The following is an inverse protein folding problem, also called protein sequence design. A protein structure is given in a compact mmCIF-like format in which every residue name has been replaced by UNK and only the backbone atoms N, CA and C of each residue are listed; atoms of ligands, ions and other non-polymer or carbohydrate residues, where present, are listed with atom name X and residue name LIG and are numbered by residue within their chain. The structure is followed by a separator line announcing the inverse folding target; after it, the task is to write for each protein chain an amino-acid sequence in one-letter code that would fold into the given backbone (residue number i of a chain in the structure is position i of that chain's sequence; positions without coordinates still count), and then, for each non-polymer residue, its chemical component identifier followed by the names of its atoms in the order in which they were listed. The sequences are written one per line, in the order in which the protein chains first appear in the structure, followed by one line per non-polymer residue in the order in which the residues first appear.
data_IF_331211558419
#
_entry.id   IF_331211558419
#
_cell.length_a   1.000
_cell.length_b   1.000
_cell.length_c   1.000
_cell.angle_alpha   90.00
_cell.angle_beta   90.00
_cell.angle_gamma   90.00
#
_symmetry.space_group_name_H-M   'P 1'
#
loop_
_entity.id
_entity.type
_entity.pdbx_description
1 polymer ?
#
# COMPACT_ATOMS: atom_id res chain seq x y z
N UNK A 1 -8.14 -27.43 -14.68
CA UNK A 1 -7.95 -26.85 -13.03
C UNK A 1 -8.70 -25.49 -13.50
N UNK A 2 -10.36 -24.91 -13.40
CA UNK A 2 -10.95 -24.13 -13.55
C UNK A 2 -11.01 -23.53 -12.56
N UNK A 3 -10.31 -21.99 -12.63
CA UNK A 3 -10.49 -20.97 -11.29
C UNK A 3 -11.65 -20.37 -12.64
N UNK A 4 -12.99 -20.48 -11.88
CA UNK A 4 -14.11 -20.12 -11.96
C UNK A 4 -14.25 -18.43 -11.53
N UNK A 5 -14.23 -17.51 -12.50
CA UNK A 5 -14.18 -16.21 -12.66
C UNK A 5 -15.55 -16.00 -11.12
N UNK A 6 -15.06 -16.37 -9.92
CA UNK A 6 -15.94 -16.33 -8.94
C UNK A 6 -16.68 -14.53 -8.96
N UNK A 7 -17.18 -13.77 -10.38
CA UNK A 7 -18.05 -12.96 -10.50
C UNK A 7 -19.23 -12.89 -10.20
N UNK A 8 -19.75 -14.09 -9.90
CA UNK A 8 -21.28 -14.46 -9.97
C UNK A 8 -21.72 -14.98 -8.37
N UNK A 9 -22.70 -13.82 -7.72
CA UNK A 9 -23.99 -13.60 -6.87
C UNK A 9 -23.66 -14.77 -5.75
N UNK A 10 -22.98 -13.92 -4.57
CA UNK A 10 -23.41 -13.87 -3.12
C UNK A 10 -24.54 -13.34 -2.85
N UNK A 11 -25.82 -14.32 -3.55
CA UNK A 11 -27.36 -14.40 -3.19
C UNK A 11 -27.36 -14.87 -2.02
N UNK A 12 -26.73 -13.83 -0.56
CA UNK A 12 -27.50 -14.33 0.25
C UNK A 12 -27.06 -13.24 1.28
N UNK A 13 -27.89 -13.14 1.83
CA UNK A 13 -28.12 -12.02 3.15
C UNK A 13 -26.91 -11.37 3.95
N UNK A 14 -25.66 -11.01 3.50
CA UNK A 14 -24.54 -10.79 4.04
C UNK A 14 -24.95 -8.99 3.42
N UNK A 15 -24.47 -8.06 4.66
CA UNK A 15 -24.18 -6.57 4.01
C UNK A 15 -23.78 -6.47 2.99
N UNK A 16 -24.42 -5.57 2.19
CA UNK A 16 -23.34 -4.93 0.72
C UNK A 16 -22.34 -4.09 1.02
N UNK A 17 -21.29 -4.22 1.73
CA UNK A 17 -20.27 -3.46 1.74
C UNK A 17 -20.13 -2.99 0.36
N UNK A 18 -20.27 -1.68 0.56
CA UNK A 18 -19.64 -0.88 -0.83
C UNK A 18 -18.62 -1.22 -1.45
N UNK A 19 -18.70 -0.77 -2.61
CA UNK A 19 -17.80 -1.05 -3.59
C UNK A 19 -16.03 -0.70 -3.70
N UNK A 20 -16.09 0.78 -2.69
CA UNK A 20 -14.94 1.28 -2.10
C UNK A 20 -13.86 -0.06 -1.09
N UNK A 21 -14.72 -0.28 -0.09
CA UNK A 21 -14.51 -1.44 0.77
C UNK A 21 -13.71 -2.52 0.48
N UNK A 22 -14.56 -2.90 -0.86
CA UNK A 22 -13.53 -3.87 -1.87
C UNK A 22 -12.48 -3.65 -2.46
N UNK A 23 -12.07 -1.58 -2.25
CA UNK A 23 -10.99 -1.34 -2.95
C UNK A 23 -10.06 -1.28 -1.84
N UNK A 24 -10.11 -1.29 -0.91
CA UNK A 24 -9.37 -1.64 0.26
C UNK A 24 -9.26 -2.95 1.08
N UNK A 25 -10.01 -3.48 0.80
CA UNK A 25 -10.13 -4.83 1.51
C UNK A 25 -10.16 -6.03 0.13
N UNK A 26 -9.69 -6.95 1.01
CA UNK A 26 -9.26 -8.20 -0.08
C UNK A 26 -8.10 -8.59 0.11
N UNK A 27 -7.34 -9.58 -0.55
CA UNK A 27 -6.06 -10.03 -0.62
C UNK A 27 -5.47 -9.66 -1.47
N UNK A 28 -3.54 -8.84 -1.28
CA UNK A 28 -2.78 -8.13 -2.01
C UNK A 28 -1.38 -8.95 -2.02
N UNK A 29 -1.09 -9.01 -3.27
CA UNK A 29 0.21 -9.77 -3.13
C UNK A 29 1.42 -8.50 -4.13
N UNK A 30 2.17 -8.02 -3.24
CA UNK A 30 3.33 -6.72 -3.74
C UNK A 30 4.96 -7.19 -3.07
N UNK A 31 5.47 -5.81 -3.38
CA UNK A 31 6.87 -5.45 -2.94
C UNK A 31 6.58 -3.99 -1.78
N UNK A 32 7.46 -4.14 -0.95
CA UNK A 32 7.48 -3.36 0.25
C UNK A 32 8.63 -2.84 0.16
N UNK A 33 8.92 -1.56 -0.17
CA UNK A 33 10.29 -0.82 -0.45
C UNK A 33 10.54 0.50 0.35
N UNK A 34 11.29 0.73 1.11
CA UNK A 34 11.71 1.65 2.34
C UNK A 34 12.71 2.65 1.67
N UNK A 35 12.22 3.82 2.20
CA UNK A 35 12.93 5.28 1.51
C UNK A 35 13.26 6.00 2.74
N UNK A 36 14.38 6.62 3.06
CA UNK A 36 14.93 7.55 4.11
C UNK A 36 14.30 8.61 3.98
N UNK A 37 14.25 9.55 4.69
CA UNK A 37 13.35 10.88 4.68
C UNK A 37 14.65 11.47 3.63
N UNK A 38 15.76 11.44 3.44
CA UNK A 38 16.22 11.87 2.21
C UNK A 38 16.13 11.94 0.56
N UNK A 39 15.25 10.65 0.66
CA UNK A 39 15.05 10.17 -0.48
C UNK A 39 15.86 8.93 -0.96
N UNK A 40 16.71 8.87 -0.45
CA UNK A 40 17.97 7.31 -0.71
C UNK A 40 16.89 6.17 0.09
N UNK A 41 17.38 5.04 -1.04
CA UNK A 41 16.68 3.55 -0.51
C UNK A 41 17.50 3.11 0.46
N UNK A 42 16.72 2.40 1.49
CA UNK A 42 17.03 1.70 2.50
C UNK A 42 16.80 0.52 2.54
N UNK A 43 18.07 -0.32 2.45
CA UNK A 43 18.07 -1.79 2.06
C UNK A 43 17.41 -2.87 3.16
N UNK A 44 17.11 -4.25 3.00
CA UNK A 44 16.59 -4.62 4.25
C UNK A 44 17.84 -4.81 5.18
N UNK A 45 17.39 -4.41 6.59
CA UNK A 45 17.99 -4.92 7.80
C UNK A 45 19.13 -6.20 7.75
N UNK A 46 20.40 -6.05 7.61
CA UNK A 46 20.84 -7.51 7.28
C UNK A 46 20.77 -8.54 7.97
N UNK A 47 20.26 -8.06 9.37
CA UNK A 47 19.68 -9.35 10.13
C UNK A 47 18.38 -10.04 9.97
N UNK A 48 18.17 -9.72 8.63
CA UNK A 48 17.26 -10.33 8.13
C UNK A 48 17.78 -11.03 6.20
N UNK A 49 18.56 -10.51 6.12
CA UNK A 49 19.13 -10.97 5.15
C UNK A 49 20.15 -12.41 5.53
N UNK A 50 20.00 -13.63 4.53
CA UNK A 50 21.00 -14.54 4.69
C UNK A 50 22.60 -14.27 4.52
N UNK A 51 23.18 -14.75 5.39
CA UNK A 51 25.20 -14.49 5.29
C UNK A 51 25.31 -14.22 3.61
N UNK A 52 25.21 -15.78 3.15
CA UNK A 52 25.53 -15.46 1.69
C UNK A 52 25.42 -14.50 0.87
N UNK A 53 23.97 -13.67 1.15
CA UNK A 53 24.03 -12.32 0.14
C UNK A 53 24.34 -11.38 0.57
N UNK A 54 24.90 -11.07 1.77
CA UNK A 54 25.60 -9.81 2.28
C UNK A 54 26.88 -10.07 2.12
N UNK A 55 27.41 -11.30 2.58
CA UNK A 55 29.13 -11.73 1.92
C UNK A 55 28.78 -11.19 0.26
N UNK A 56 27.75 -11.57 -1.01
CA UNK A 56 28.06 -10.87 -2.20
C UNK A 56 27.58 -10.04 -2.36
N UNK A 57 27.58 -8.77 -1.49
CA UNK A 57 27.02 -7.70 -1.45
C UNK A 57 25.70 -7.31 -2.19
N UNK A 58 24.61 -8.58 -2.09
CA UNK A 58 23.24 -9.01 -2.70
C UNK A 58 22.07 -8.73 -1.71
N UNK A 59 22.74 -7.71 -0.78
CA UNK A 59 21.12 -7.27 -0.08
C UNK A 59 20.29 -6.59 -1.12
N UNK A 60 18.62 -7.49 -0.74
CA UNK A 60 17.67 -6.57 -1.17
C UNK A 60 17.53 -5.19 -0.53
N UNK A 61 16.57 -4.33 -2.23
CA UNK A 61 16.23 -3.35 -1.90
C UNK A 61 14.61 -3.23 -0.77
N UNK A 62 14.12 -4.60 -1.02
CA UNK A 62 13.01 -4.89 -0.41
C UNK A 62 12.21 -6.07 0.15
N UNK A 63 11.22 -5.82 0.87
CA UNK A 63 10.07 -6.78 0.93
C UNK A 63 9.76 -7.50 -0.16
N UNK A 64 9.07 -8.96 -0.63
CA UNK A 64 7.86 -9.10 -0.97
C UNK A 64 6.90 -9.75 0.07
N UNK A 65 5.68 -9.28 -0.20
CA UNK A 65 4.74 -8.98 0.87
C UNK A 65 3.00 -9.85 0.68
N UNK A 66 2.44 -10.55 1.71
CA UNK A 66 1.33 -10.55 1.16
C UNK A 66 -0.07 -9.91 2.18
N UNK A 67 -0.92 -9.03 2.08
CA UNK A 67 -1.91 -8.23 2.96
C UNK A 67 -3.67 -9.13 2.53
N UNK A 68 -3.63 -9.50 3.62
CA UNK A 68 -5.35 -9.87 3.90
C UNK A 68 -5.77 -8.82 4.32
N UNK A 69 -7.09 -7.64 4.32
CA UNK A 69 -7.47 -7.10 4.50
C UNK A 69 -8.98 -7.36 4.80
N UNK A 70 -9.62 -7.51 6.16
CA UNK A 70 -10.80 -7.42 6.34
C UNK A 70 -11.35 -6.22 6.81
N UNK A 71 -12.67 -6.47 6.71
CA UNK A 71 -13.90 -5.26 7.40
C UNK A 71 -14.59 -6.39 8.58
N UNK A 72 -14.25 -6.24 9.55
CA UNK A 72 -15.20 -6.45 10.97
C UNK A 72 -16.35 -7.06 10.89
N UNK A 73 -17.07 -7.94 10.49
CA UNK A 73 -18.55 -7.66 10.66
C UNK A 73 -19.63 -7.86 12.48
N UNK A 74 -18.72 -7.60 13.11
CA UNK A 74 -19.51 -7.61 14.62
C UNK A 74 -19.47 -5.99 15.00
N UNK A 75 -19.59 -5.34 13.94
CA UNK A 75 -19.60 -4.03 14.61
C UNK A 75 -18.79 -2.83 14.44
N UNK A 76 -17.09 -3.65 14.46
CA UNK A 76 -15.76 -2.31 14.25
C UNK A 76 -15.94 -1.89 13.19
N UNK A 77 -15.69 -0.56 12.76
CA UNK A 77 -15.86 0.43 11.86
C UNK A 77 -14.28 -0.03 11.63
N UNK A 78 -13.02 -0.37 12.00
CA UNK A 78 -11.82 -0.05 12.04
C UNK A 78 -11.66 -1.35 11.12
N UNK A 79 -11.02 -1.20 9.80
CA UNK A 79 -10.66 -2.92 9.27
C UNK A 79 -9.15 -3.44 9.90
N UNK A 80 -9.00 -4.26 9.62
CA UNK A 80 -8.10 -5.49 10.22
C UNK A 80 -7.05 -5.93 9.32
N UNK A 81 -5.95 -6.05 8.86
CA UNK A 81 -4.59 -5.88 8.18
C UNK A 81 -4.16 -7.32 8.64
N UNK A 82 -3.47 -8.28 7.88
CA UNK A 82 -2.80 -9.59 8.38
C UNK A 82 -1.87 -9.11 7.39
N UNK A 83 -0.29 -9.29 7.69
CA UNK A 83 0.89 -8.97 6.58
C UNK A 83 1.53 -10.53 6.86
N UNK A 84 1.87 -10.99 5.68
CA UNK A 84 3.12 -12.20 5.76
C UNK A 84 4.11 -11.67 4.46
N UNK A 85 5.02 -11.18 5.11
CA UNK A 85 6.52 -10.84 4.87
C UNK A 85 7.22 -11.89 4.33
N UNK A 86 7.73 -11.99 3.27
CA UNK A 86 8.80 -13.23 3.05
C UNK A 86 10.66 -12.51 3.09
N UNK A 87 11.07 -13.24 4.01
CA UNK A 87 12.47 -12.84 4.23
C UNK A 87 13.30 -13.31 3.09
N UNK A 88 14.30 -12.56 2.93
CA UNK A 88 15.13 -13.02 1.52
C UNK A 88 15.91 -14.62 1.37
N UNK A 89 16.02 -14.86 0.37
CA UNK A 89 16.51 -16.24 0.79
C UNK A 89 18.08 -16.31 -0.70
N UNK A 90 19.15 -17.48 0.28
CA UNK A 90 20.25 -17.48 -0.59
C UNK A 90 19.55 -19.09 -1.12
N UNK A 91 20.41 -18.73 -2.95
CA UNK A 91 20.01 -20.19 -3.43
C UNK A 91 18.87 -20.27 -4.11
N UNK A 92 19.00 -21.30 -5.21
CA UNK A 92 17.79 -21.52 -6.22
C UNK A 92 17.42 -22.90 -5.07
N UNK A 93 16.54 -23.30 -4.55
CA UNK A 93 15.41 -24.21 -4.60
C UNK A 93 15.42 -24.12 -2.83
N UNK A 94 14.74 -23.19 -2.21
CA UNK A 94 14.28 -23.33 -0.89
C UNK A 94 12.27 -23.79 -0.76
N UNK A 95 12.43 -24.29 -0.41
CA UNK A 95 11.06 -24.80 -0.52
C UNK A 95 10.56 -24.41 0.66
N UNK A 96 11.32 -23.96 1.69
CA UNK A 96 10.60 -23.22 2.92
C UNK A 96 11.14 -21.62 3.40
N UNK A 97 10.45 -20.95 2.43
CA UNK A 97 9.98 -19.36 2.48
C UNK A 97 9.94 -19.09 4.61
N UNK A 98 11.31 -18.73 4.66
CA UNK A 98 11.09 -18.06 6.10
C UNK A 98 10.29 -16.59 5.48
N UNK A 99 9.14 -16.16 6.78
CA UNK A 99 8.43 -15.35 7.09
C UNK A 99 8.28 -14.89 8.06
N UNK A 100 7.71 -13.53 8.29
CA UNK A 100 7.14 -12.70 9.07
C UNK A 100 5.84 -12.55 9.32
N UNK A 101 5.00 -12.63 10.31
CA UNK A 101 3.35 -13.21 9.98
C UNK A 101 3.05 -11.70 11.18
N UNK A 102 2.06 -10.48 10.71
CA UNK A 102 2.10 -9.58 12.07
C UNK A 102 0.18 -9.71 11.91
N UNK A 103 -0.40 -8.84 12.33
CA UNK A 103 -1.95 -8.71 12.70
C UNK A 103 -1.83 -7.74 13.17
N UNK A 104 -2.38 -6.35 12.40
CA UNK A 104 -2.75 -4.89 13.22
C UNK A 104 -4.64 -4.30 12.84
N UNK A 105 -5.02 -3.91 13.36
CA UNK A 105 -5.92 -2.99 13.08
C UNK A 105 -5.39 -1.66 12.63
N UNK A 106 -6.31 -1.14 11.82
CA UNK A 106 -6.38 -0.12 10.77
C UNK A 106 -7.20 1.34 11.70
N UNK A 107 -6.67 2.43 11.38
CA UNK A 107 -7.31 3.58 11.23
C UNK A 107 -8.41 3.60 10.62
N UNK A 108 -9.17 4.25 11.02
CA UNK A 108 -10.53 4.43 9.76
C UNK A 108 -9.96 5.36 8.55
N UNK A 109 -10.43 4.50 7.39
CA UNK A 109 -10.01 5.10 6.57
C UNK A 109 -11.25 6.23 5.80
N UNK A 110 -10.55 7.39 5.26
CA UNK A 110 -11.24 8.80 4.95
C UNK A 110 -10.85 8.52 3.53
N UNK A 111 -11.78 9.65 2.67
CA UNK A 111 -11.40 10.29 1.65
C UNK A 111 -12.34 11.16 1.27
N UNK A 112 -12.05 12.81 1.19
CA UNK A 112 -12.56 13.95 1.28
C UNK A 112 -13.15 14.05 2.69
N UNK A 113 -13.96 14.52 3.34
CA UNK A 113 -15.10 14.99 4.56
C UNK A 113 -15.41 13.21 4.93
N UNK A 114 -15.30 12.53 3.98
CA UNK A 114 -15.98 10.99 4.19
C UNK A 114 -15.17 9.85 5.25
N UNK A 115 -15.79 9.69 6.42
CA UNK A 115 -15.64 8.22 6.97
C UNK A 115 -15.84 6.93 6.15
N UNK A 116 -15.28 6.01 6.04
CA UNK A 116 -15.73 4.79 5.43
C UNK A 116 -15.90 4.23 6.61
N UNK A 117 -17.53 3.74 6.87
CA UNK A 117 -17.62 3.00 8.13
C UNK A 117 -18.52 1.38 7.37
N UNK A 118 -18.70 0.75 7.99
CA UNK A 118 -19.21 -0.67 7.67
C UNK A 118 -20.78 -0.84 8.00
N UNK A 119 -21.61 -0.66 6.55
CA UNK A 119 -22.65 -0.56 6.27
C UNK A 119 -23.53 1.27 5.93
N UNK A 120 -22.21 1.83 6.19
CA UNK A 120 -22.84 3.33 5.78
C UNK A 120 -23.29 3.12 4.18
N UNK A 121 -24.30 3.48 3.63
CA UNK A 121 -24.41 3.97 1.99
C UNK A 121 -23.88 5.69 2.00
N UNK A 122 -23.11 5.38 1.14
CA UNK A 122 -22.34 6.41 0.50
C UNK A 122 -22.74 6.92 -0.82
N UNK A 123 -22.22 8.31 -1.28
CA UNK A 123 -22.54 8.63 -2.50
C UNK A 123 -21.91 8.05 -3.18
N UNK A 124 -22.04 7.83 -4.88
CA UNK A 124 -21.57 6.85 -5.78
C UNK A 124 -19.94 7.44 -6.12
N UNK A 125 -19.75 9.10 -6.08
CA UNK A 125 -18.85 10.22 -6.46
C UNK A 125 -17.66 9.69 -4.93
N UNK A 126 -17.95 9.65 -4.03
CA UNK A 126 -16.96 9.29 -2.63
C UNK A 126 -16.69 7.69 -2.91
N UNK A 127 -17.68 6.83 -3.23
CA UNK A 127 -17.83 5.61 -3.97
C UNK A 127 -16.31 5.57 -4.77
N UNK A 128 -16.25 6.46 -5.77
CA UNK A 128 -15.28 6.29 -7.17
C UNK A 128 -13.92 7.11 -6.58
N UNK A 129 -14.00 7.58 -5.38
CA UNK A 129 -12.44 7.94 -5.27
C UNK A 129 -11.42 7.04 -5.26
N UNK A 130 -10.09 7.49 -6.05
CA UNK A 130 -8.95 6.61 -6.77
C UNK A 130 -7.98 7.26 -5.16
N UNK A 131 -8.39 7.29 -4.31
CA UNK A 131 -7.31 7.41 -3.12
C UNK A 131 -8.18 7.61 -1.66
N UNK A 132 -7.27 7.03 -0.73
CA UNK A 132 -7.57 6.86 0.71
C UNK A 132 -6.50 6.95 1.71
N UNK A 133 -7.05 7.51 2.87
CA UNK A 133 -6.11 7.97 3.87
C UNK A 133 -6.63 6.98 5.23
N UNK A 134 -5.61 6.55 5.96
CA UNK A 134 -5.69 5.46 7.23
C UNK A 134 -4.83 6.44 7.82
N UNK A 135 -4.82 7.65 8.61
CA UNK A 135 -4.35 7.96 9.21
C UNK A 135 -4.45 7.62 11.02
N UNK A 136 -3.13 8.22 11.53
CA UNK A 136 -3.83 8.18 13.23
C UNK A 136 -2.36 8.99 13.78
N UNK A 137 -2.97 9.83 14.93
CA UNK A 137 -1.89 10.47 15.67
C UNK A 137 -1.28 9.67 16.28
N UNK A 138 0.23 9.49 16.65
CA UNK A 138 1.08 8.91 17.45
C UNK A 138 1.21 9.13 18.87
N UNK A 139 0.61 8.48 19.49
CA UNK A 139 0.40 8.40 21.01
C UNK A 139 1.60 8.74 21.93
N UNK A 140 2.62 8.92 21.61
CA UNK A 140 4.01 9.37 22.32
C UNK A 140 4.37 10.53 21.85
N UNK A 141 3.82 11.35 20.81
CA UNK A 141 4.04 12.55 20.39
C UNK A 141 3.37 13.31 19.74
N UNK A 142 2.89 14.77 20.46
CA UNK A 142 1.57 15.55 19.99
C UNK A 142 1.72 16.40 18.92
N UNK A 143 1.63 15.70 17.77
CA UNK A 143 1.80 16.86 16.20
C UNK A 143 2.37 15.55 15.59
N UNK A 144 2.75 14.68 15.80
CA UNK A 144 3.17 13.82 14.62
C UNK A 144 2.42 12.61 14.30
N UNK A 145 2.09 12.48 13.18
CA UNK A 145 0.78 11.51 12.55
C UNK A 145 1.29 10.56 11.92
N UNK A 146 1.13 9.39 11.85
CA UNK A 146 1.19 8.10 10.75
C UNK A 146 0.40 7.97 9.61
N UNK A 147 0.49 8.59 8.74
CA UNK A 147 0.02 9.07 7.39
C UNK A 147 0.09 7.72 6.01
N UNK A 148 -1.16 6.76 6.12
CA UNK A 148 -1.05 6.04 5.33
C UNK A 148 -1.77 6.30 3.63
N UNK A 149 -1.35 6.34 3.11
CA UNK A 149 -2.20 6.37 1.55
C UNK A 149 -2.25 5.38 0.83
N UNK A 150 -3.25 5.33 -0.07
CA UNK A 150 -4.05 4.12 -0.75
C UNK A 150 -4.22 4.79 -1.98
N UNK A 151 -3.68 4.24 -3.17
CA UNK A 151 -3.87 4.79 -4.52
C UNK A 151 -4.51 3.82 -5.24
N UNK A 152 -5.53 3.95 -5.99
CA UNK A 152 -5.82 2.82 -7.02
C UNK A 152 -4.64 2.93 -8.11
N UNK A 153 -4.29 1.86 -8.81
CA UNK A 153 -3.26 1.24 -9.61
C UNK A 153 -1.67 1.84 -9.21
N UNK A 154 -0.86 1.86 -10.25
CA UNK A 154 0.52 1.76 -10.12
C UNK A 154 1.01 3.11 -10.15
N UNK A 155 1.64 3.90 -9.53
CA UNK A 155 2.32 5.38 -9.42
C UNK A 155 3.78 4.32 -10.35
N UNK A 156 4.67 5.44 -11.22
CA UNK A 156 5.76 5.64 -12.13
C UNK A 156 5.41 4.08 -12.85
N UNK A 157 6.77 3.70 -13.56
CA UNK A 157 6.64 2.85 -14.72
C UNK A 157 6.16 1.32 -14.15
N UNK A 158 5.30 0.96 -14.49
CA UNK A 158 4.48 -0.70 -14.18
C UNK A 158 5.63 -1.29 -13.90
N UNK A 159 5.23 -2.23 -13.12
CA UNK A 159 6.41 -3.08 -12.24
C UNK A 159 6.18 -4.03 -13.42
N UNK A 160 7.20 -5.31 -13.87
CA UNK A 160 7.29 -6.65 -14.50
C UNK A 160 6.71 -7.40 -13.98
N UNK A 161 5.55 -7.96 -14.51
CA UNK A 161 4.71 -9.00 -13.77
C UNK A 161 5.84 -10.14 -13.78
N UNK A 162 5.85 -11.33 -12.95
CA UNK A 162 6.18 -12.59 -13.25
C UNK A 162 5.72 -13.40 -14.34
N UNK A 163 6.81 -13.96 -14.77
CA UNK A 163 6.40 -15.23 -16.26
C UNK A 163 5.00 -16.31 -15.44
N UNK A 164 3.59 -16.03 -16.27
CA UNK A 164 2.67 -16.80 -15.92
C UNK A 164 1.63 -16.07 -14.68
N UNK A 165 2.02 -14.70 -14.75
CA UNK A 165 0.94 -14.43 -13.36
C UNK A 165 -0.28 -14.00 -14.29
N UNK A 166 -1.08 -14.54 -13.01
CA UNK A 166 -3.18 -14.41 -13.29
C UNK A 166 -3.19 -13.23 -13.59
N UNK A 167 -4.02 -12.60 -14.20
CA UNK A 167 -4.93 -11.46 -13.93
C UNK A 167 -5.66 -11.26 -12.80
N UNK A 168 -5.26 -9.81 -12.44
CA UNK A 168 -5.61 -9.50 -11.02
C UNK A 168 -7.23 -8.36 -10.84
N UNK A 169 -8.06 -8.83 -9.91
CA UNK A 169 -9.14 -7.77 -10.32
C UNK A 169 -8.81 -6.11 -9.75
N UNK A 170 -7.81 -5.93 -9.12
CA UNK A 170 -7.11 -4.76 -8.73
C UNK A 170 -5.66 -4.36 -8.47
N UNK A 171 -5.42 -3.15 -8.61
CA UNK A 171 -3.97 -2.70 -8.19
C UNK A 171 -3.66 -1.96 -7.83
N UNK A 172 -2.77 -1.45 -6.59
CA UNK A 172 -2.85 -0.10 -5.80
C UNK A 172 -1.31 -0.20 -5.19
N UNK A 173 -1.05 1.50 -5.03
CA UNK A 173 0.08 2.11 -4.42
C UNK A 173 -0.50 2.21 -3.08
N UNK A 174 0.40 1.51 -1.86
CA UNK A 174 0.45 1.77 -1.00
C UNK A 174 1.95 2.91 -0.31
N UNK A 175 1.07 4.26 0.37
CA UNK A 175 2.59 4.61 0.93
C UNK A 175 2.16 5.04 2.32
N UNK A 176 3.48 5.08 3.10
CA UNK A 176 3.21 5.22 4.18
C UNK A 176 4.50 6.00 5.01
N UNK A 177 4.18 7.26 5.56
CA UNK A 177 5.19 8.14 6.15
C UNK A 177 4.89 8.30 7.57
N UNK A 178 5.69 8.80 8.71
CA UNK A 178 5.61 9.78 9.62
C UNK A 178 5.87 10.92 9.53
N UNK A 179 4.45 12.04 9.51
CA UNK A 179 4.68 13.21 8.97
C UNK A 179 4.07 14.13 10.86
N UNK A 180 5.84 15.32 11.06
CA UNK A 180 5.47 16.14 12.27
C UNK A 180 4.39 17.31 11.36
N UNK A 181 3.25 17.42 11.83
CA UNK A 181 2.47 18.96 11.67
C UNK A 181 2.76 19.95 11.94
N UNK A 182 3.48 20.36 13.12
CA UNK A 182 4.20 20.94 13.59
C UNK A 182 5.29 21.56 12.75
N UNK A 183 6.23 21.31 12.12
CA UNK A 183 7.21 21.71 11.23
C UNK A 183 7.12 21.21 9.50
N UNK A 184 5.91 20.62 9.67
CA UNK A 184 5.61 20.38 7.97
C UNK A 184 6.62 19.08 7.62
N UNK A 185 7.77 18.34 7.87
CA UNK A 185 8.61 18.11 7.26
C UNK A 185 8.30 16.14 8.18
N UNK A 186 9.12 15.38 7.45
CA UNK A 186 9.02 13.83 7.81
C UNK A 186 9.53 13.21 9.58
N UNK A 187 9.11 12.64 9.95
CA UNK A 187 10.07 12.34 11.27
C UNK A 187 11.52 11.78 10.80
N UNK A 188 12.68 12.53 11.47
CA UNK A 188 14.24 11.92 10.49
C UNK A 188 14.43 10.66 10.70
N UNK A 189 13.92 10.14 12.11
CA UNK A 189 13.96 8.60 12.15
C UNK A 189 13.27 7.78 11.71
N UNK A 190 12.38 7.86 10.68
CA UNK A 190 11.16 7.16 10.72
C UNK A 190 11.67 6.85 8.82
N UNK A 191 11.31 6.01 7.96
CA UNK A 191 11.23 6.21 6.63
C UNK A 191 9.68 5.84 5.89
N UNK A 192 9.64 6.69 4.64
CA UNK A 192 9.28 6.46 3.64
C UNK A 192 8.40 5.08 2.93
N UNK A 193 7.80 3.99 3.51
CA UNK A 193 7.65 2.89 2.75
C UNK A 193 6.42 2.64 1.39
N UNK A 194 6.64 2.38 0.75
CA UNK A 194 5.76 2.20 -0.90
C UNK A 194 5.87 0.72 -0.68
N UNK A 195 4.37 0.46 -1.21
CA UNK A 195 4.22 -0.62 -1.85
C UNK A 195 3.62 -0.98 -3.12
N UNK A 196 3.66 -1.70 -4.11
CA UNK A 196 2.47 -1.71 -5.30
C UNK A 196 2.47 -3.27 -4.82
N UNK A 197 1.08 -3.11 -4.87
CA UNK A 197 0.32 -4.78 -4.57
C UNK A 197 -0.27 -4.99 -5.90
N UNK A 198 -1.15 -6.22 -6.33
CA UNK A 198 -1.96 -6.74 -6.98
C UNK A 198 -2.73 -7.20 -6.11
N UNK A 199 -4.06 -6.97 -6.51
CA UNK A 199 -5.29 -8.10 -5.93
C UNK A 199 -5.37 -9.23 -6.46
N UNK A 200 -5.33 -10.45 -5.54
CA UNK A 200 -5.83 -11.56 -6.35
C UNK A 200 -6.90 -11.96 -5.76
N UNK A 201 -7.71 -11.73 -4.20
CA UNK A 201 -8.67 -12.22 -4.47
C UNK A 201 -9.43 -10.99 -3.64
N UNK A 202 -11.04 -10.65 -4.30
CA UNK A 202 -11.57 -9.22 -3.81
C UNK A 202 -12.33 -9.82 -2.41
N UNK A 203 -12.48 -11.16 -1.62
CA UNK A 203 -13.32 -11.96 -0.78
C UNK A 203 -12.17 -12.43 0.05
N UNK A 204 -11.78 -11.61 1.17
CA UNK A 204 -10.57 -12.68 2.12
C UNK A 204 -11.07 -14.14 1.75
N UNK A 205 -10.66 -15.17 1.97
CA UNK A 205 -10.57 -16.84 2.11
C UNK A 205 -10.70 -16.64 3.84
N UNK A 206 -11.79 -17.52 3.98
CA UNK A 206 -12.25 -17.43 5.70
C UNK A 206 -10.93 -18.11 5.98
N UNK A 207 -10.09 -19.15 5.49
CA UNK A 207 -8.67 -19.61 5.68
C UNK A 207 -7.36 -18.55 6.25
N UNK A 208 -7.82 -17.06 5.85
CA UNK A 208 -6.71 -16.28 6.00
C UNK A 208 -7.13 -15.18 6.84
N UNK A 209 -8.87 -15.88 8.06
CA UNK A 209 -9.02 -14.61 8.77
C UNK A 209 -8.13 -14.47 9.60
N UNK A 210 -7.27 -13.15 9.94
CA UNK A 210 -6.46 -12.58 10.88
C UNK A 210 -6.62 -13.60 12.49
N UNK A 211 -8.20 -14.06 12.76
CA UNK A 211 -8.46 -14.42 13.89
C UNK A 211 -8.89 -16.01 14.17
N UNK A 212 -8.07 -16.39 13.13
CA UNK A 212 -8.23 -17.83 12.80
C UNK A 212 -6.61 -18.47 13.18
N UNK A 213 -6.49 -18.41 14.50
CA UNK A 213 -4.92 -18.62 14.79
C UNK A 213 -4.81 -20.45 14.47
N UNK A 214 -5.54 -21.26 13.63
CA UNK A 214 -4.85 -22.45 12.60
C UNK A 214 -5.03 -22.06 11.55
N UNK A 215 -5.04 -21.35 10.44
CA UNK A 215 -5.14 -20.81 9.17
C UNK A 215 -3.11 -21.45 9.00
N UNK A 216 -3.59 -21.90 7.57
CA UNK A 216 -2.51 -22.21 6.68
C UNK A 216 -1.24 -21.23 7.03
N UNK A 217 -0.20 -22.35 6.98
CA UNK A 217 1.38 -21.83 7.29
C UNK A 217 1.92 -21.32 6.28
N UNK A 218 2.34 -20.42 6.26
CA UNK A 218 3.62 -19.46 4.90
C UNK A 218 4.07 -20.34 3.55
N UNK A 219 3.96 -21.60 3.57
CA UNK A 219 3.83 -22.36 2.11
C UNK A 219 3.27 -22.24 1.04
N UNK A 220 2.18 -21.29 1.24
CA UNK A 220 0.34 -21.25 0.02
C UNK A 220 0.96 -19.80 0.11
N UNK A 221 1.41 -18.98 0.75
CA UNK A 221 1.64 -17.73 0.69
C UNK A 221 3.14 -17.77 -1.11
N UNK A 222 4.09 -18.84 -0.58
CA UNK A 222 5.13 -18.32 -1.42
C UNK A 222 4.90 -18.74 -3.16
N UNK A 223 3.68 -19.50 -3.14
CA UNK A 223 3.14 -20.19 -4.49
C UNK A 223 2.40 -19.01 -5.19
N UNK A 224 1.23 -17.91 -4.30
CA UNK A 224 0.71 -16.78 -4.43
C UNK A 224 1.33 -15.90 -4.65
N UNK A 225 2.66 -15.81 -4.11
CA UNK A 225 3.32 -14.66 -4.62
C UNK A 225 4.09 -14.67 -5.73
N UNK A 226 4.34 -16.00 -6.28
CA UNK A 226 5.17 -16.35 -7.38
C UNK A 226 4.06 -16.31 -9.07
N UNK A 227 2.85 -16.33 -8.25
CA UNK A 227 1.61 -16.48 -9.47
C UNK A 227 1.37 -15.00 -9.94
N UNK A 228 1.14 -14.09 -8.73
CA UNK A 228 0.40 -12.45 -8.78
C UNK A 228 1.54 -11.78 -8.15
N UNK A 229 2.77 -11.99 -8.08
CA UNK A 229 4.22 -11.32 -7.83
C UNK A 229 4.16 -9.96 -8.79
N UNK A 230 4.75 -8.95 -8.21
CA UNK A 230 5.52 -8.17 -9.59
C UNK A 230 7.19 -8.47 -8.94
N UNK A 231 7.92 -7.34 -10.22
CA UNK A 231 8.96 -7.59 -9.54
C UNK A 231 9.76 -6.29 -8.71
N UNK A 232 10.10 -6.65 -7.97
CA UNK A 232 10.63 -5.17 -6.84
C UNK A 232 11.07 -4.08 -7.53
N UNK A 233 10.41 -2.63 -7.52
CA UNK A 233 10.44 -1.55 -8.15
C UNK A 233 11.49 -0.63 -7.14
N UNK A 234 12.23 -1.30 -6.08
CA UNK A 234 13.41 -0.55 -5.43
C UNK A 234 14.51 -0.55 -6.36
N UNK A 235 14.96 -1.26 -7.27
CA UNK A 235 15.88 -1.02 -8.47
C UNK A 235 15.93 -0.71 -8.80
N UNK A 236 14.53 0.55 -10.09
CA UNK A 236 14.65 1.10 -10.81
C UNK A 236 15.42 2.31 -10.60
N UNK A 237 16.33 2.99 -12.01
CA UNK A 237 17.16 4.01 -11.66
C UNK A 237 16.47 4.79 -10.83
N UNK A 238 16.47 5.40 -9.85
CA UNK A 238 15.65 6.30 -9.63
C UNK A 238 15.84 7.99 -10.46
N UNK A 239 15.19 8.76 -10.80
CA UNK A 239 15.44 10.39 -11.74
C UNK A 239 15.83 10.99 -10.54
N UNK A 240 17.11 11.07 -9.24
CA UNK A 240 17.34 11.25 -8.80
C UNK A 240 17.40 12.99 -8.81
N UNK A 241 16.49 13.62 -8.70
CA UNK A 241 16.20 14.90 -8.12
C UNK A 241 15.60 14.97 -6.88
N UNK A 242 16.32 14.70 -5.68
CA UNK A 242 15.78 15.14 -4.32
C UNK A 242 16.36 16.63 -4.35
N UNK A 243 15.75 17.79 -5.31
CA UNK A 243 15.52 19.11 -4.64
C UNK A 243 15.22 19.21 -3.42
N UNK A 244 16.46 19.42 -2.32
CA UNK A 244 16.12 20.44 -1.50
C UNK A 244 15.72 21.58 -1.97
N UNK A 245 14.68 21.99 -1.59
CA UNK A 245 13.66 23.50 -2.26
C UNK A 245 14.48 24.14 -0.95
N UNK A 246 15.04 25.56 -1.11
CA UNK A 246 15.63 26.29 -0.27
C UNK A 246 14.61 26.99 0.75
N UNK A 247 14.05 26.17 1.54
CA UNK A 247 12.91 27.51 2.06
C UNK A 247 11.79 26.26 2.94
N UNK A 248 12.26 25.96 3.88
CA UNK A 248 11.06 25.10 5.02
C UNK A 248 9.62 24.16 4.23
N UNK A 249 9.41 23.90 2.56
CA UNK A 249 8.96 22.84 2.46
C UNK A 249 9.49 21.60 2.40
N UNK A 250 9.24 20.64 2.75
CA UNK A 250 9.38 19.36 2.24
C UNK A 250 9.04 19.64 0.75
N UNK A 251 9.93 18.80 0.21
CA UNK A 251 9.71 18.11 -1.18
C UNK A 251 10.23 16.56 -1.69
N UNK A 252 10.02 15.35 -1.52
CA UNK A 252 10.63 14.41 -1.67
C UNK A 252 9.97 13.90 -2.92
N UNK A 253 11.01 13.28 -4.06
CA UNK A 253 10.42 12.17 -5.34
C UNK A 253 11.34 10.78 -4.66
N UNK A 254 9.82 10.25 -5.18
CA UNK A 254 10.49 8.52 -4.88
C UNK A 254 10.18 7.37 -6.00
N UNK A 255 10.48 6.05 -5.46
CA UNK A 255 10.30 5.43 -6.83
C UNK A 255 9.05 5.27 -6.55
N UNK A 256 8.54 4.24 -7.67
CA UNK A 256 7.20 4.23 -7.87
C UNK A 256 5.77 5.46 -8.11
N UNK A 257 6.95 6.44 -8.49
CA UNK A 257 6.38 7.83 -8.80
C UNK A 257 5.91 8.31 -7.85
N UNK A 258 5.78 7.93 -6.92
CA UNK A 258 5.60 9.20 -5.27
C UNK A 258 6.14 10.55 -4.78
N UNK A 259 5.47 11.14 -4.81
CA UNK A 259 6.03 12.26 -4.81
C UNK A 259 5.31 12.83 -3.21
N UNK A 260 5.79 13.03 -2.28
CA UNK A 260 5.38 14.02 -0.63
C UNK A 260 6.23 15.21 -0.95
N UNK A 261 4.75 16.28 -0.81
CA UNK A 261 5.19 17.69 -0.27
C UNK A 261 4.82 17.98 1.05
N UNK A 262 5.72 18.38 2.28
CA UNK A 262 5.22 19.33 3.09
C UNK A 262 5.60 20.35 3.92
N UNK A 263 4.20 21.06 4.23
CA UNK A 263 4.44 22.37 4.87
C UNK A 263 3.44 22.24 6.79
N UNK A 264 4.03 23.30 7.55
CA UNK A 264 2.96 22.89 8.58
C UNK A 264 1.81 22.99 8.24
N UNK A 265 0.84 22.02 8.45
CA UNK A 265 -0.19 21.86 8.77
C UNK A 265 -0.40 21.23 7.72
N UNK A 266 0.11 20.78 6.50
CA UNK A 266 -0.10 19.87 5.41
C UNK A 266 0.68 19.04 5.16
N UNK A 267 0.23 18.19 4.23
CA UNK A 267 0.84 16.97 3.34
C UNK A 267 -0.02 16.69 2.60
N UNK A 268 0.87 16.60 1.27
CA UNK A 268 0.46 16.25 -0.18
C UNK A 268 1.28 14.77 -0.49
N UNK A 269 0.55 14.08 -0.89
CA UNK A 269 1.36 13.34 -1.37
C UNK A 269 0.40 12.82 -2.47
N UNK A 270 1.01 12.42 -3.95
CA UNK A 270 0.89 12.62 -5.40
C UNK A 270 1.56 10.94 -5.70
N UNK A 271 0.78 10.47 -6.26
CA UNK A 271 0.95 9.41 -7.64
C UNK A 271 0.98 9.65 -9.20
N UNK A 272 1.76 9.60 -9.68
CA UNK A 272 2.31 9.94 -10.94
C UNK A 272 2.12 8.33 -11.97
N UNK A 273 1.33 8.57 -12.82
CA UNK A 273 1.50 7.28 -13.43
C UNK A 273 2.75 7.51 -14.60
N UNK A 274 3.21 6.41 -14.87
CA UNK A 274 4.35 5.95 -16.08
C UNK A 274 3.65 6.37 -17.39
N UNK A 275 4.57 5.93 -18.02
CA UNK A 275 4.06 6.17 -19.54
C UNK A 275 3.98 4.59 -19.93
N UNK A 276 4.19 3.43 -19.19
CA UNK A 276 3.60 1.78 -19.18
C UNK A 276 2.58 1.33 -18.28
N UNK A 277 2.42 2.13 -17.76
CA UNK A 277 1.15 1.91 -16.41
C UNK A 277 -0.51 1.93 -17.83
N UNK A 278 -1.38 1.11 -17.17
CA UNK A 278 -2.85 1.29 -17.45
C UNK A 278 -3.62 1.72 -16.53
N UNK A 279 -3.50 3.16 -16.39
CA UNK A 279 -4.06 3.73 -15.04
C UNK A 279 -4.77 4.45 -15.68
N UNK A 280 -6.20 4.98 -15.67
CA UNK A 280 -7.42 5.84 -16.23
C UNK A 280 -7.06 7.19 -15.97
N UNK A 281 -5.72 7.37 -15.12
CA UNK A 281 -5.46 8.61 -14.69
C UNK A 281 -4.01 9.05 -14.94
N UNK A 282 -3.65 10.39 -15.42
CA UNK A 282 -2.08 10.70 -15.30
C UNK A 282 -1.71 11.19 -13.69
N UNK A 283 -1.94 11.70 -12.85
CA UNK A 283 -1.62 12.03 -11.52
C UNK A 283 -3.10 12.32 -10.39
N UNK A 284 -2.74 11.61 -9.45
CA UNK A 284 -3.65 11.29 -8.23
C UNK A 284 -2.44 12.14 -7.02
N UNK A 285 -3.68 13.32 -6.51
CA UNK A 285 -3.12 13.94 -5.55
C UNK A 285 -3.93 13.88 -4.35
N UNK A 286 -3.20 13.06 -2.64
CA UNK A 286 -3.98 12.98 -1.97
C UNK A 286 -3.51 14.02 -0.90
N UNK A 287 -4.49 15.14 -0.39
CA UNK A 287 -4.23 16.07 0.30
C UNK A 287 -4.60 15.73 1.81
N UNK A 288 -3.99 16.27 2.82
CA UNK A 288 -4.29 16.18 4.48
C UNK A 288 -3.81 17.88 4.99
N UNK A 289 -4.96 17.95 5.66
CA UNK A 289 -4.16 19.77 6.03
C UNK A 289 -5.32 18.76 7.90
N UNK A 290 -4.30 19.45 8.78
CA UNK A 290 -4.78 19.70 10.03
C UNK A 290 -4.92 20.82 10.40
N UNK A 291 -6.11 20.50 11.67
CA UNK A 291 -6.79 21.29 12.79
C UNK A 291 -6.79 20.98 13.83
N UNK A 292 -5.88 21.14 14.79
CA UNK A 292 -5.77 20.73 16.22
C UNK A 292 -5.60 19.12 16.16
N UNK A 293 -6.56 18.14 16.33
CA UNK A 293 -6.57 16.68 16.40
C UNK A 293 -7.57 16.16 15.39
N UNK A 294 -7.79 16.71 14.36
CA UNK A 294 -8.92 16.56 12.99
C UNK A 294 -8.08 16.74 12.12
N UNK A 295 -7.82 15.65 11.23
CA UNK A 295 -7.68 15.72 9.74
C UNK A 295 -8.67 15.95 8.58
N UNK A 296 -8.56 16.74 7.80
CA UNK A 296 -8.80 16.97 6.28
C UNK A 296 -8.48 16.00 5.40
N UNK A 297 -9.03 15.37 4.59
CA UNK A 297 -8.21 14.44 3.02
C UNK A 297 -9.03 15.52 1.81
N UNK A 298 -8.15 15.85 1.28
CA UNK A 298 -8.72 15.93 -0.07
C UNK A 298 -8.12 15.10 -1.17
N UNK A 299 -9.04 14.92 -2.34
CA UNK A 299 -8.36 13.81 -3.49
C UNK A 299 -8.59 14.66 -4.50
N UNK A 300 -7.61 14.55 -5.49
CA UNK A 300 -7.99 15.59 -6.71
C UNK A 300 -7.56 14.42 -7.60
N UNK A 301 -7.66 13.99 -8.98
CA UNK A 301 -7.47 13.79 -9.96
C UNK A 301 -7.55 14.11 -11.33
N UNK A 302 -5.94 14.04 -11.67
CA UNK A 302 -5.66 14.96 -13.07
C UNK A 302 -5.65 14.03 -14.21
N UNK A 303 -6.01 14.34 -15.14
CA UNK A 303 -6.04 14.23 -16.81
C UNK A 303 -6.72 12.46 -16.55
N UNK A 304 -8.02 13.14 -16.31
CA UNK A 304 -9.06 11.18 -17.06
C UNK A 304 -8.28 10.98 -18.35
N UNK A 305 -7.54 10.04 -18.95
CA UNK A 305 -7.76 9.42 -20.55
C UNK A 305 -8.60 8.50 -20.31
N UNK A 306 -9.23 8.95 -21.76
CA UNK A 306 -10.60 7.85 -22.18
C UNK A 306 -9.40 6.76 -22.22
N UNK A 307 -9.92 5.81 -21.86
CA UNK A 307 -9.27 4.48 -22.66
C UNK A 307 -9.85 3.91 -23.72
N UNK A 308 -9.32 4.08 -25.15
CA UNK A 308 -9.69 3.25 -26.21
C UNK A 308 -9.82 1.91 -25.98
N UNK A 309 -10.75 1.19 -25.31
CA UNK A 309 -10.63 -0.44 -25.61
C UNK A 309 -10.88 -1.01 -26.31
#
# INVERSE_FOLDING_TARGET
YRIAMLLAHAAGSVGLVARPALRLGGEWAGHCVSFATTGALVPVPEHLVPDEMIEWGQVPSGFQELTTETWPTDGNPAMSRRTVRFLPEGGCNTENLGALITSTELPLACSGSVMLQAGTQLDPGVLNAHAWALDAADPADDGVWRCETVFDGFGGDRPREMRGALECPGERTRVVCYFDTVSGCLVPSSTVAIWQERCWSACPSGDLDPRNDGGRSGLDAAWVSSLIGVSCFGDQPMTSEAIRSSGAKLKLVLGAGVELRGQPGLLEVTLTSGTATRNRWQQLVLRRSWAGQSVFVEVETSCEMEIDD
#
